data_IF_558059996624
#
_entry.id   IF_558059996624
#
_cell.length_a   1.000
_cell.length_b   1.000
_cell.length_c   1.000
_cell.angle_alpha   90.00
_cell.angle_beta   90.00
_cell.angle_gamma   90.00
#
_symmetry.space_group_name_H-M   'P 1'
#
loop_
_entity.id
_entity.type
_entity.pdbx_description
1 polymer ?
#
# COMPACT_ATOMS: atom_id res chain seq x y z
N UNK A 1 -45.73 4.09 54.06
CA UNK A 1 -44.78 4.27 53.84
C UNK A 1 -42.88 3.53 53.71
N UNK A 2 -43.00 4.14 52.53
CA UNK A 2 -42.22 2.86 51.62
C UNK A 2 -40.82 3.91 52.01
N UNK A 3 -39.66 3.34 52.29
CA UNK A 3 -38.23 3.65 52.70
C UNK A 3 -37.94 3.22 51.47
N UNK A 4 -37.17 4.69 50.93
CA UNK A 4 -36.55 4.27 49.99
C UNK A 4 -34.86 4.73 51.13
N UNK A 5 -34.24 3.59 50.47
CA UNK A 5 -32.80 3.54 51.15
C UNK A 5 -32.09 4.73 50.53
N UNK A 6 -31.48 5.42 51.27
CA UNK A 6 -30.02 6.40 50.08
C UNK A 6 -29.27 5.62 49.97
N UNK A 7 -29.26 4.80 48.48
CA UNK A 7 -27.62 4.29 48.27
C UNK A 7 -27.00 5.32 48.39
N UNK A 8 -25.35 5.04 48.60
CA UNK A 8 -24.73 5.76 49.21
C UNK A 8 -24.43 6.55 48.23
N UNK A 9 -24.57 7.85 47.91
CA UNK A 9 -23.86 8.76 46.82
C UNK A 9 -22.53 8.06 45.98
N UNK A 10 -21.60 7.73 47.65
CA UNK A 10 -20.47 7.03 47.03
C UNK A 10 -20.38 5.56 46.24
N UNK A 11 -20.94 5.03 46.60
CA UNK A 11 -21.34 3.80 45.20
C UNK A 11 -21.92 4.23 44.07
N UNK A 12 -22.00 4.87 43.50
CA UNK A 12 -23.07 5.40 42.43
C UNK A 12 -21.85 6.30 41.83
N UNK A 13 -21.11 7.26 42.10
CA UNK A 13 -19.47 8.02 41.91
C UNK A 13 -18.39 6.98 41.64
N UNK A 14 -18.24 5.82 42.32
CA UNK A 14 -17.29 4.91 42.13
C UNK A 14 -18.20 3.93 40.55
N UNK A 15 -18.86 3.45 40.97
CA UNK A 15 -19.54 2.95 39.34
C UNK A 15 -19.44 3.75 38.19
N UNK A 16 -19.60 4.96 38.30
CA UNK A 16 -19.64 5.73 37.17
C UNK A 16 -18.15 6.10 36.71
N UNK A 17 -17.45 5.70 37.54
CA UNK A 17 -16.03 6.47 37.39
C UNK A 17 -15.32 4.71 36.97
N UNK A 18 -15.75 3.89 37.59
CA UNK A 18 -15.31 2.52 36.73
C UNK A 18 -16.15 2.26 35.30
N UNK A 19 -16.93 2.73 34.96
CA UNK A 19 -17.77 2.86 33.91
C UNK A 19 -16.98 3.63 32.74
N UNK A 20 -16.86 4.80 33.04
CA UNK A 20 -16.36 5.95 32.46
C UNK A 20 -14.31 5.43 31.81
N UNK A 21 -13.66 4.41 32.90
CA UNK A 21 -12.79 3.83 32.77
C UNK A 21 -12.52 3.04 31.94
N UNK A 22 -13.74 2.05 31.80
CA UNK A 22 -13.89 1.08 30.99
C UNK A 22 -14.00 1.62 29.49
N UNK A 23 -14.88 3.10 29.28
CA UNK A 23 -14.85 3.40 27.96
C UNK A 23 -13.69 3.91 27.44
N UNK A 24 -12.81 4.22 28.20
CA UNK A 24 -11.21 4.44 27.52
C UNK A 24 -10.40 3.81 26.77
N UNK A 25 -10.92 2.17 26.69
CA UNK A 25 -9.78 1.33 26.40
C UNK A 25 -10.17 1.01 25.03
N UNK A 26 -10.94 1.82 24.01
CA UNK A 26 -10.76 1.62 22.09
C UNK A 26 -10.61 3.21 21.66
N UNK A 27 -9.73 3.80 21.90
CA UNK A 27 -10.26 5.40 21.69
C UNK A 27 -9.09 5.58 21.43
N UNK A 28 -7.60 4.68 21.46
CA UNK A 28 -6.48 5.60 20.77
C UNK A 28 -5.79 4.65 19.96
N UNK A 29 -5.56 4.61 18.64
CA UNK A 29 -4.67 3.59 17.82
C UNK A 29 -3.23 4.46 18.74
N UNK A 30 -1.65 3.44 18.64
CA UNK A 30 -0.50 3.60 19.05
C UNK A 30 0.04 5.25 17.89
N UNK A 31 0.72 6.22 18.64
CA UNK A 31 1.43 7.36 17.46
C UNK A 31 2.09 6.59 16.52
N UNK A 32 1.74 7.75 15.98
CA UNK A 32 2.14 7.06 14.24
C UNK A 32 3.44 6.80 14.28
N UNK A 33 4.39 5.77 13.91
CA UNK A 33 5.83 6.26 13.47
C UNK A 33 6.17 7.43 12.45
N UNK A 34 7.05 7.69 12.56
CA UNK A 34 8.04 8.88 11.75
C UNK A 34 8.16 8.51 10.32
N UNK A 35 7.46 9.03 9.51
CA UNK A 35 7.56 8.51 8.06
C UNK A 35 8.54 9.48 7.29
N UNK A 36 9.43 9.16 7.19
CA UNK A 36 10.40 10.02 6.07
C UNK A 36 9.72 10.34 4.99
N UNK A 37 9.29 11.10 4.08
CA UNK A 37 8.86 11.95 2.96
C UNK A 37 9.55 11.35 1.60
N UNK A 38 8.94 10.31 0.50
CA UNK A 38 9.46 10.08 -0.13
C UNK A 38 8.88 10.04 -1.51
N UNK A 39 9.30 10.46 -2.13
CA UNK A 39 9.49 11.02 -3.84
C UNK A 39 9.53 10.07 -5.06
N UNK A 40 8.88 10.18 -6.01
CA UNK A 40 9.01 8.80 -7.15
C UNK A 40 10.06 9.54 -8.05
N UNK A 41 11.02 8.92 -8.37
CA UNK A 41 12.18 9.59 -8.98
C UNK A 41 11.78 9.68 -10.69
N UNK A 42 11.69 11.06 -10.91
CA UNK A 42 11.32 11.07 -12.28
C UNK A 42 12.32 11.19 -13.76
N UNK A 43 13.94 11.00 -13.32
CA UNK A 43 14.78 10.91 -14.33
C UNK A 43 14.85 9.54 -14.47
N UNK A 44 13.78 9.10 -15.43
CA UNK A 44 14.12 7.47 -16.11
C UNK A 44 13.95 7.49 -17.49
N UNK A 45 14.36 8.46 -18.00
CA UNK A 45 14.30 8.78 -19.40
C UNK A 45 15.83 7.99 -19.94
N UNK A 46 16.62 7.32 -19.58
CA UNK A 46 17.85 7.12 -20.11
C UNK A 46 17.75 5.36 -20.19
N UNK A 47 16.50 4.90 -19.37
CA UNK A 47 16.54 3.53 -19.06
C UNK A 47 16.10 2.21 -19.96
N UNK A 48 16.49 1.68 -20.31
CA UNK A 48 15.63 0.66 -21.37
C UNK A 48 14.39 0.64 -21.52
N UNK A 49 13.25 0.61 -20.13
CA UNK A 49 11.94 0.58 -20.48
C UNK A 49 11.63 2.58 -20.54
N UNK A 50 12.32 2.96 -20.25
CA UNK A 50 12.34 4.54 -20.47
C UNK A 50 12.48 4.84 -22.11
N UNK A 51 13.13 3.73 -22.38
CA UNK A 51 13.95 4.30 -24.28
C UNK A 51 12.72 3.53 -24.95
N UNK A 52 12.31 2.47 -24.57
CA UNK A 52 11.03 1.58 -25.03
C UNK A 52 9.69 2.34 -25.31
N UNK A 53 9.07 2.79 -23.68
CA UNK A 53 8.12 3.96 -23.95
C UNK A 53 7.98 5.06 -24.79
N UNK A 54 9.07 5.73 -25.41
CA UNK A 54 9.45 6.26 -26.14
C UNK A 54 8.99 6.10 -27.69
N UNK A 55 9.82 4.63 -27.74
CA UNK A 55 9.68 4.21 -29.16
C UNK A 55 8.33 3.83 -29.24
N UNK A 56 7.54 3.29 -28.65
CA UNK A 56 6.30 3.12 -28.65
C UNK A 56 5.31 4.27 -29.11
N UNK A 57 6.01 5.14 -28.35
CA UNK A 57 4.71 6.72 -28.39
C UNK A 57 4.23 6.94 -29.35
N UNK A 58 2.88 7.61 -30.07
CA UNK A 58 2.13 7.86 -31.01
C UNK A 58 3.32 8.41 -31.77
N UNK A 59 3.48 8.48 -33.19
CA UNK A 59 4.06 9.42 -33.92
C UNK A 59 2.86 10.68 -34.02
N UNK A 60 1.66 10.74 -34.11
CA UNK A 60 0.47 11.47 -34.02
C UNK A 60 0.13 11.60 -32.39
N UNK A 61 0.72 12.36 -31.86
CA UNK A 61 -0.25 12.24 -30.02
C UNK A 61 -0.93 13.26 -30.04
N UNK A 62 -2.06 12.98 -31.05
CA UNK A 62 -3.34 13.85 -30.83
C UNK A 62 -4.26 13.04 -31.20
N UNK A 63 -5.28 12.51 -30.30
CA UNK A 63 -6.65 11.74 -30.78
C UNK A 63 -7.76 12.94 -31.24
N UNK A 64 -8.93 12.26 -31.13
CA UNK A 64 -10.10 12.75 -31.90
C UNK A 64 -10.43 13.64 -30.83
N UNK A 65 -9.65 14.00 -29.51
CA UNK A 65 -10.42 14.88 -28.94
C UNK A 65 -9.78 15.65 -28.10
N UNK A 66 -8.67 15.46 -28.32
CA UNK A 66 -6.94 16.38 -28.36
C UNK A 66 -5.88 15.43 -28.08
N UNK A 67 -4.67 15.94 -27.06
CA UNK A 67 -3.58 15.18 -26.43
C UNK A 67 -4.09 13.87 -26.38
N UNK A 68 -3.46 12.85 -26.38
CA UNK A 68 -3.34 11.16 -25.93
C UNK A 68 -2.50 11.46 -24.45
N UNK A 69 -3.08 10.47 -23.73
CA UNK A 69 -2.58 10.33 -22.44
C UNK A 69 -2.05 9.41 -22.26
N UNK A 70 -1.05 8.48 -22.93
CA UNK A 70 0.33 7.87 -22.92
C UNK A 70 0.00 6.79 -21.79
N UNK A 71 -1.27 6.76 -21.70
CA UNK A 71 -1.91 5.01 -20.97
C UNK A 71 -2.54 4.08 -22.14
N UNK A 72 -2.12 2.95 -22.13
CA UNK A 72 -2.17 1.52 -22.59
C UNK A 72 -3.09 1.10 -21.55
N UNK A 73 -4.46 0.34 -22.20
CA UNK A 73 -5.22 -0.46 -21.65
C UNK A 73 -5.10 -1.74 -21.85
N UNK A 74 -5.17 -2.76 -20.46
CA UNK A 74 -4.62 -3.73 -20.32
C UNK A 74 -6.01 -4.85 -20.12
N UNK A 75 -6.90 -4.91 -20.85
CA UNK A 75 -8.48 -5.40 -20.35
C UNK A 75 -8.50 -6.88 -19.59
N UNK A 76 -7.47 -7.58 -20.03
CA UNK A 76 -7.08 -9.18 -19.95
C UNK A 76 -6.20 -8.94 -18.67
N UNK A 77 -6.74 -9.54 -17.81
CA UNK A 77 -6.31 -9.56 -16.46
C UNK A 77 -4.37 -10.81 -16.07
N UNK A 78 -4.69 -11.73 -16.95
CA UNK A 78 -3.41 -12.35 -17.12
C UNK A 78 -2.29 -11.57 -17.73
N UNK A 79 -2.91 -10.91 -19.41
CA UNK A 79 -2.10 -10.01 -19.61
C UNK A 79 -1.26 -8.95 -18.43
N UNK A 80 -2.43 -8.47 -17.73
CA UNK A 80 -2.09 -7.53 -17.42
C UNK A 80 -1.15 -7.30 -15.48
N UNK A 81 -0.93 -8.44 -15.64
CA UNK A 81 -0.35 -8.93 -14.57
C UNK A 81 1.15 -9.50 -14.79
N UNK A 82 1.37 -9.85 -16.54
CA UNK A 82 2.08 -10.67 -16.90
C UNK A 82 2.92 -9.10 -17.44
N UNK A 83 2.65 -8.01 -17.50
CA UNK A 83 2.77 -6.58 -18.57
C UNK A 83 3.46 -6.27 -17.11
N UNK A 84 3.34 -6.30 -15.80
CA UNK A 84 3.55 -5.69 -14.48
C UNK A 84 4.53 -6.67 -13.95
N UNK A 85 4.79 -7.88 -13.75
CA UNK A 85 6.14 -8.72 -13.55
C UNK A 85 7.05 -8.63 -14.38
N UNK A 86 6.76 -8.31 -16.34
CA UNK A 86 7.79 -7.73 -16.93
C UNK A 86 8.21 -6.50 -16.76
N UNK A 87 7.61 -5.53 -16.25
CA UNK A 87 8.20 -4.29 -15.78
C UNK A 87 8.67 -4.57 -14.38
N UNK A 88 8.34 -5.11 -13.49
CA UNK A 88 9.59 -5.51 -12.34
C UNK A 88 10.71 -6.10 -12.52
N UNK A 89 10.82 -7.34 -13.17
CA UNK A 89 12.04 -7.81 -14.14
C UNK A 89 13.15 -6.82 -15.00
N UNK A 90 12.35 -5.95 -15.59
CA UNK A 90 13.60 -5.03 -16.41
C UNK A 90 13.52 -3.67 -15.74
N UNK A 91 13.40 -3.03 -14.70
CA UNK A 91 13.26 -2.01 -13.60
C UNK A 91 15.21 -2.06 -13.62
N UNK A 92 15.31 -0.37 -13.85
CA UNK A 92 16.63 -0.25 -13.59
C UNK A 92 17.17 0.34 -12.20
N UNK A 93 16.34 1.74 -12.28
CA UNK A 93 16.77 2.41 -10.86
C UNK A 93 15.62 2.61 -10.24
N UNK A 94 14.42 2.28 -10.41
CA UNK A 94 13.20 2.39 -9.15
C UNK A 94 12.44 2.05 -9.52
N UNK A 95 10.87 1.17 -9.02
CA UNK A 95 10.26 0.32 -8.94
C UNK A 95 9.03 0.61 -7.67
N UNK A 96 8.09 2.14 -8.15
CA UNK A 96 6.89 2.12 -7.20
C UNK A 96 5.90 1.50 -7.36
N UNK A 97 5.02 0.46 -6.36
CA UNK A 97 3.98 0.29 -6.77
C UNK A 97 3.21 0.22 -5.54
N UNK A 98 1.46 0.13 -6.14
CA UNK A 98 0.24 0.83 -5.24
C UNK A 98 -0.58 -0.18 -5.53
N UNK A 99 -0.90 -0.69 -4.16
CA UNK A 99 -1.95 -2.05 -3.80
C UNK A 99 -2.98 -1.66 -3.31
N UNK A 100 -5.00 -2.26 -3.44
CA UNK A 100 -5.08 -2.62 -2.47
C UNK A 100 -4.99 -3.67 -1.41
N UNK A 101 -4.68 -4.73 -2.24
CA UNK A 101 -4.34 -5.62 -1.52
C UNK A 101 -3.65 -6.46 -2.15
N UNK A 102 -2.45 -7.16 -1.42
CA UNK A 102 -1.70 -8.29 -1.79
C UNK A 102 -2.21 -9.85 -1.13
N UNK A 103 -2.27 -10.23 -1.40
CA UNK A 103 -3.03 -11.98 -0.98
C UNK A 103 -1.49 -12.88 -0.63
N UNK A 104 -1.47 -13.72 0.35
CA UNK A 104 -0.34 -14.63 0.30
C UNK A 104 -1.11 -15.98 -0.23
N UNK A 105 -1.01 -15.77 -1.39
CA UNK A 105 -1.14 -16.86 -2.76
C UNK A 105 -0.36 -16.74 -3.74
N UNK A 106 -0.16 -17.96 -4.31
CA UNK A 106 0.71 -17.74 -5.86
C UNK A 106 1.14 -16.62 -6.41
N UNK A 107 -0.54 -15.82 -6.75
CA UNK A 107 -0.15 -14.60 -7.60
C UNK A 107 0.88 -13.75 -6.56
N UNK A 108 0.45 -13.35 -5.48
CA UNK A 108 0.97 -11.89 -4.83
C UNK A 108 2.47 -12.66 -3.84
N UNK A 109 2.47 -13.79 -3.84
CA UNK A 109 4.02 -14.15 -3.81
C UNK A 109 4.56 -14.12 -4.73
N UNK A 110 4.36 -14.36 -6.24
CA UNK A 110 4.81 -13.96 -7.32
C UNK A 110 5.46 -12.40 -7.55
N UNK A 111 4.49 -11.77 -7.23
CA UNK A 111 4.65 -10.11 -7.27
C UNK A 111 5.76 -9.86 -6.29
N UNK A 112 5.70 -9.91 -5.13
CA UNK A 112 6.94 -9.97 -3.96
C UNK A 112 7.38 -10.48 -4.11
N UNK A 113 7.86 -11.77 -5.08
CA UNK A 113 8.97 -12.25 -5.35
C UNK A 113 9.73 -11.37 -6.54
N UNK A 114 9.24 -10.53 -7.77
CA UNK A 114 10.13 -10.14 -8.11
C UNK A 114 10.39 -8.65 -7.76
N UNK A 115 9.23 -8.06 -6.43
CA UNK A 115 9.41 -6.75 -6.41
C UNK A 115 10.97 -7.44 -5.57
N UNK A 116 11.44 -8.14 -4.38
CA UNK A 116 12.15 -8.80 -3.79
C UNK A 116 13.66 -9.04 -4.66
N UNK A 117 13.94 -9.23 -6.39
CA UNK A 117 14.69 -9.72 -7.05
C UNK A 117 15.12 -8.54 -7.61
N UNK A 118 14.16 -7.30 -7.95
CA UNK A 118 14.59 -6.16 -8.43
C UNK A 118 15.12 -5.13 -7.27
N UNK A 119 14.77 -5.32 -5.70
CA UNK A 119 15.92 -4.51 -4.81
C UNK A 119 16.95 -5.47 -4.59
N UNK A 120 16.96 -7.18 -4.98
CA UNK A 120 18.41 -7.48 -4.69
C UNK A 120 19.47 -6.95 -5.33
N UNK A 121 19.04 -6.32 -7.18
CA UNK A 121 19.54 -5.35 -8.16
C UNK A 121 20.05 -4.32 -7.84
N UNK A 122 19.74 -3.53 -6.97
CA UNK A 122 19.55 -2.46 -6.64
C UNK A 122 18.56 -1.23 -7.11
N UNK A 123 17.63 -1.94 -7.48
CA UNK A 123 16.54 -1.24 -7.73
C UNK A 123 15.77 -0.58 -6.59
N UNK A 124 15.83 0.86 -6.51
CA UNK A 124 14.54 1.22 -5.20
C UNK A 124 13.35 1.12 -5.25
N UNK A 125 13.06 0.18 -4.45
CA UNK A 125 11.72 -0.53 -4.67
C UNK A 125 10.82 0.17 -3.72
N UNK A 126 9.49 0.76 -3.78
CA UNK A 126 8.46 1.17 -2.77
C UNK A 126 7.53 0.96 -3.15
N UNK A 127 6.71 0.08 -2.13
CA UNK A 127 5.21 -0.79 -1.91
C UNK A 127 4.47 0.33 -1.01
N UNK A 128 3.62 0.75 -1.29
CA UNK A 128 2.42 0.89 -0.44
C UNK A 128 1.00 -0.28 -1.30
N UNK A 129 0.66 -0.50 0.06
CA UNK A 129 -0.24 -1.46 0.26
C UNK A 129 -1.49 -0.46 1.00
N UNK A 130 -2.79 -0.25 1.08
CA UNK A 130 -3.75 -0.22 1.68
C UNK A 130 -3.73 -1.28 2.65
N UNK A 131 -4.45 -0.91 4.26
CA UNK A 131 -4.23 -1.37 4.77
C UNK A 131 -5.53 -2.19 6.07
N UNK A 132 -6.84 -2.46 4.51
CA UNK A 132 -7.72 -2.78 4.85
C UNK A 132 -7.84 -4.15 5.04
N UNK A 133 -6.68 -4.90 4.04
CA UNK A 133 -7.21 -6.51 4.35
C UNK A 133 -5.42 -6.60 4.29
N UNK A 134 -4.47 -5.73 5.14
CA UNK A 134 -2.93 -6.33 5.93
C UNK A 134 -3.48 -7.30 7.04
N UNK A 135 -4.47 -7.62 7.55
CA UNK A 135 -4.34 -8.49 9.41
C UNK A 135 -4.18 -9.95 8.90
N UNK A 136 -2.86 -9.74 9.36
CA UNK A 136 -2.04 -11.47 9.51
C UNK A 136 -1.23 -11.63 8.79
N UNK A 137 -0.85 -9.96 7.94
CA UNK A 137 0.65 -10.66 7.09
C UNK A 137 1.66 -9.42 7.10
N UNK A 138 1.95 -9.26 8.57
CA UNK A 138 2.74 -8.23 9.01
C UNK A 138 3.77 -9.35 8.55
N UNK A 139 4.34 -10.61 8.58
CA UNK A 139 5.49 -10.84 8.65
C UNK A 139 5.95 -11.33 7.08
N UNK A 140 4.95 -11.17 6.29
CA UNK A 140 5.08 -11.27 4.97
C UNK A 140 5.65 -10.21 4.08
N UNK A 141 5.19 -8.65 4.39
CA UNK A 141 5.58 -7.39 4.46
C UNK A 141 6.68 -7.12 5.41
N UNK A 142 6.99 -7.30 6.32
CA UNK A 142 8.48 -7.52 7.31
C UNK A 142 9.20 -8.32 6.68
N UNK A 143 9.18 -9.62 6.17
CA UNK A 143 10.47 -10.13 5.31
C UNK A 143 11.08 -9.39 3.74
N UNK A 144 9.94 -8.76 3.16
CA UNK A 144 10.27 -7.59 2.15
C UNK A 144 10.75 -6.79 2.70
N UNK A 145 10.49 -5.75 3.37
CA UNK A 145 11.36 -4.87 4.10
C UNK A 145 12.91 -5.07 4.16
N UNK A 146 13.35 -6.53 4.26
CA UNK A 146 14.58 -6.57 4.37
C UNK A 146 15.56 -6.56 2.94
N UNK A 147 14.57 -6.33 2.29
CA UNK A 147 15.39 -6.20 0.84
C UNK A 147 15.54 -4.46 0.33
#
# INVERSE_FOLDING_TARGET
MLFLSPFPLRAWCLLVLVAAGLLTGCASLPPPQPRHESRAVADVGQTTLGKLARADAPQTPVGRDGPLSAFRLLPDAAFAFDARISLARNAENTLDVQYYQIANDDVGLLLLRELRDAAERGVRVRLLVDDLYTAGEDELFSALDAF
#
